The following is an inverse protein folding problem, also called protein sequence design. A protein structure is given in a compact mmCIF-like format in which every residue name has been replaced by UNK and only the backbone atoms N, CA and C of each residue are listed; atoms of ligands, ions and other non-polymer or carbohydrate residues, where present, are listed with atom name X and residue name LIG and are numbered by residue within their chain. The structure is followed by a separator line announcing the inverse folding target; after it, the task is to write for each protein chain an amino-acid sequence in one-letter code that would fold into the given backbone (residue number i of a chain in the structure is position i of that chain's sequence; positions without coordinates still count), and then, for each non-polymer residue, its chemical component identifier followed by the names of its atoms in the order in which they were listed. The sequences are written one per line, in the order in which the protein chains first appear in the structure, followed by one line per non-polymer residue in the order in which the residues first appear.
data_IF_030500112568
#
_entry.id   IF_030500112568
#
_cell.length_a   1.000
_cell.length_b   1.000
_cell.length_c   1.000
_cell.angle_alpha   90.00
_cell.angle_beta   90.00
_cell.angle_gamma   90.00
#
_symmetry.space_group_name_H-M   'P 1'
#
loop_
_entity.id
_entity.type
_entity.pdbx_description
1 polymer ?
#
# COMPACT_ATOMS: atom_id res chain seq x y z
N UNK A 1 -6.07 2.95 12.09
CA UNK A 1 -5.37 1.98 11.20
C UNK A 1 -3.90 1.63 12.31
N UNK A 2 -4.10 0.51 12.26
CA UNK A 2 -2.55 -0.11 12.45
C UNK A 2 -1.60 -0.68 11.15
N UNK A 3 -0.03 -0.23 11.99
CA UNK A 3 1.27 -0.70 10.43
C UNK A 3 1.27 -0.09 10.15
N UNK A 4 1.98 -0.70 8.84
CA UNK A 4 2.81 0.21 7.92
C UNK A 4 1.84 1.99 7.29
N UNK A 5 0.56 1.44 7.17
CA UNK A 5 -0.14 2.47 6.32
C UNK A 5 -0.47 3.70 7.63
N UNK A 6 -0.80 2.99 8.74
CA UNK A 6 -1.08 4.05 9.70
C UNK A 6 -0.03 4.47 10.19
N UNK A 7 1.05 4.01 10.34
CA UNK A 7 2.21 5.20 10.61
C UNK A 7 2.45 6.34 9.44
N UNK A 8 2.35 5.98 8.45
CA UNK A 8 2.07 7.20 7.34
C UNK A 8 1.35 8.38 7.67
N UNK A 9 -0.04 7.92 8.47
CA UNK A 9 -0.81 8.55 9.02
C UNK A 9 -0.57 9.72 10.11
N UNK A 10 0.45 9.07 10.69
CA UNK A 10 0.31 9.85 12.20
C UNK A 10 1.66 10.57 11.67
N UNK A 11 2.46 10.18 11.30
CA UNK A 11 3.84 10.64 11.01
C UNK A 11 3.68 12.11 10.16
N UNK A 12 3.90 13.25 10.39
CA UNK A 12 3.47 14.42 9.64
C UNK A 12 4.60 14.55 9.03
N UNK A 13 6.19 14.30 8.96
CA UNK A 13 7.17 14.17 8.53
C UNK A 13 6.82 13.82 6.92
N UNK A 14 5.90 12.85 6.95
CA UNK A 14 5.88 12.45 5.55
C UNK A 14 4.41 12.82 4.97
N UNK A 15 3.82 13.37 5.29
CA UNK A 15 2.78 14.36 4.72
C UNK A 15 3.08 15.04 3.78
N UNK A 16 2.90 14.86 2.19
CA UNK A 16 2.84 15.22 1.30
C UNK A 16 3.46 14.11 0.21
N UNK A 17 3.53 12.84 0.99
CA UNK A 17 4.03 11.97 0.22
C UNK A 17 2.69 11.18 -0.66
N UNK A 18 2.90 10.66 -1.81
CA UNK A 18 2.28 9.42 -2.29
C UNK A 18 2.63 8.15 -1.66
N UNK A 19 1.56 7.23 -1.80
CA UNK A 19 1.60 6.05 -1.55
C UNK A 19 1.25 5.13 -2.34
N UNK A 20 2.13 4.18 -3.29
CA UNK A 20 1.83 3.10 -4.83
C UNK A 20 1.16 2.31 -3.97
N UNK A 21 0.29 1.71 -3.99
CA UNK A 21 0.10 0.19 -3.39
C UNK A 21 0.34 -0.53 -4.61
N UNK A 22 0.65 -1.86 -4.57
CA UNK A 22 1.03 -2.54 -5.59
C UNK A 22 0.26 -4.01 -4.59
N UNK A 23 0.03 -4.80 -5.41
CA UNK A 23 -0.54 -6.16 -5.76
C UNK A 23 -0.99 -6.91 -6.74
N UNK A 24 -0.37 -8.09 -7.35
CA UNK A 24 -0.76 -8.76 -8.29
C UNK A 24 -2.37 -8.99 -8.04
N UNK A 25 -2.75 -9.57 -7.04
CA UNK A 25 -4.01 -9.70 -6.78
C UNK A 25 -5.32 -8.66 -7.08
N UNK A 26 -5.82 -8.05 -7.83
CA UNK A 26 -6.22 -6.99 -8.07
C UNK A 26 -7.64 -6.94 -7.12
N UNK A 27 -8.20 -8.06 -6.64
CA UNK A 27 -9.23 -8.17 -5.20
C UNK A 27 -8.89 -7.55 -4.03
N UNK A 28 -7.57 -7.94 -3.53
CA UNK A 28 -7.13 -7.56 -2.35
C UNK A 28 -6.40 -6.46 -2.67
N UNK A 29 -5.80 -5.56 -3.83
CA UNK A 29 -5.36 -4.03 -3.88
C UNK A 29 -6.61 -3.32 -3.87
N UNK A 30 -7.85 -3.22 -4.22
CA UNK A 30 -9.00 -2.85 -4.80
C UNK A 30 -9.62 -2.76 -3.42
N UNK A 31 -9.37 -3.72 -2.61
CA UNK A 31 -10.40 -3.51 -1.14
C UNK A 31 -9.54 -2.68 -0.33
N UNK A 32 -7.87 -2.69 -0.20
CA UNK A 32 -6.85 -2.28 0.35
C UNK A 32 -7.01 -0.73 0.04
N UNK A 33 -6.92 -0.18 -1.77
CA UNK A 33 -7.24 0.94 -2.06
C UNK A 33 -8.02 1.90 -1.52
N UNK A 34 -9.42 1.35 -1.50
CA UNK A 34 -10.52 1.88 -0.37
C UNK A 34 -10.50 1.83 0.89
N UNK A 35 -10.05 1.39 1.60
CA UNK A 35 -9.44 1.59 2.94
C UNK A 35 -8.53 2.40 3.19
N UNK A 36 -7.64 2.68 2.47
CA UNK A 36 -6.83 3.99 2.49
C UNK A 36 -7.36 5.12 1.91
N UNK A 37 -7.90 5.25 1.23
CA UNK A 37 -8.49 6.31 0.60
C UNK A 37 -10.09 7.08 1.78
N UNK A 38 -10.60 5.81 1.74
CA UNK A 38 -11.43 6.12 3.03
C UNK A 38 -10.95 7.08 4.41
N UNK A 39 -9.76 6.27 4.91
CA UNK A 39 -9.11 6.92 5.92
C UNK A 39 -8.34 8.26 5.31
N UNK A 40 -8.11 8.22 4.59
CA UNK A 40 -7.26 9.71 4.34
C UNK A 40 -8.58 10.90 3.98
N UNK A 41 -9.76 10.71 3.46
CA UNK A 41 -10.71 11.53 3.13
C UNK A 41 -11.01 11.65 4.99
N UNK A 42 -11.30 10.56 5.81
CA UNK A 42 -12.24 10.67 6.92
C UNK A 42 -11.43 12.06 7.88
N UNK A 43 -9.90 11.59 7.94
CA UNK A 43 -9.04 11.86 8.79
C UNK A 43 -8.50 13.39 8.75
N UNK A 44 -8.26 13.90 7.31
CA UNK A 44 -8.30 14.88 6.42
C UNK A 44 -6.62 14.65 6.79
N UNK A 45 -5.94 13.94 6.14
CA UNK A 45 -4.32 13.34 5.68
C UNK A 45 -4.02 13.91 4.88
N UNK A 46 -3.17 14.40 4.99
CA UNK A 46 -2.17 15.49 3.78
C UNK A 46 -1.64 13.80 3.24
N UNK A 47 -1.89 13.05 2.39
CA UNK A 47 -0.95 11.48 1.43
C UNK A 47 -2.16 11.27 0.55
N UNK A 48 -1.21 11.43 -0.76
CA UNK A 48 -1.67 10.60 -1.64
C UNK A 48 -1.83 9.82 -1.74
N UNK A 49 -2.64 8.49 -2.40
CA UNK A 49 -3.13 7.12 -2.70
C UNK A 49 -3.30 6.95 -4.27
N UNK A 50 -2.32 5.59 -4.57
CA UNK A 50 -2.88 5.36 -6.45
C UNK A 50 -2.56 3.92 -5.97
N UNK A 51 -2.82 3.41 -6.80
CA UNK A 51 -3.03 1.68 -6.61
C UNK A 51 -2.46 1.18 -8.34
N UNK A 52 -1.66 -0.02 -8.39
CA UNK A 52 -1.74 -0.46 -9.82
C UNK A 52 -1.21 -1.75 -9.58
N UNK A 53 -1.46 -3.04 -10.73
CA UNK A 53 -1.28 -4.33 -10.40
C UNK A 53 -0.05 -4.63 -11.44
N UNK A 54 0.36 -3.13 -11.99
CA UNK A 54 1.39 -3.47 -12.98
C UNK A 54 3.03 -2.90 -12.24
N UNK A 55 4.29 -3.39 -12.05
CA UNK A 55 5.03 -3.61 -11.01
C UNK A 55 5.56 -2.60 -11.56
N UNK A 56 6.22 -1.81 -13.36
CA UNK A 56 6.50 -0.78 -13.53
C UNK A 56 6.27 0.31 -12.93
N UNK A 57 4.90 0.46 -13.20
CA UNK A 57 4.16 1.54 -12.92
C UNK A 57 4.31 2.03 -11.28
N UNK A 58 4.31 0.77 -10.35
CA UNK A 58 4.68 0.78 -9.05
C UNK A 58 5.92 1.33 -8.62
N UNK A 59 7.15 1.10 -10.13
CA UNK A 59 8.77 1.44 -9.36
C UNK A 59 8.96 2.80 -9.78
N UNK A 60 7.88 3.40 -10.55
CA UNK A 60 8.46 4.54 -11.37
C UNK A 60 8.51 5.47 -10.36
N UNK A 61 9.32 6.44 -10.60
CA UNK A 61 9.49 7.44 -9.87
C UNK A 61 9.56 7.43 -7.98
N UNK A 62 9.66 5.94 -7.73
CA UNK A 62 9.59 5.71 -6.34
C UNK A 62 10.73 5.99 -5.68
N UNK A 63 10.95 7.16 -4.66
CA UNK A 63 11.79 7.14 -3.61
C UNK A 63 12.56 5.77 -2.70
N UNK A 64 11.40 5.64 -2.56
CA UNK A 64 11.48 4.32 -2.12
C UNK A 64 10.70 2.80 -1.95
N UNK A 65 11.06 1.74 -2.04
CA UNK A 65 10.49 0.65 -2.27
C UNK A 65 9.80 -0.08 -1.01
N UNK A 66 8.84 -0.84 -0.43
CA UNK A 66 8.41 -1.85 0.86
C UNK A 66 8.27 -3.20 0.04
N UNK A 67 8.36 -3.86 0.47
CA UNK A 67 8.14 -5.26 0.18
C UNK A 67 7.84 -6.13 1.02
N UNK A 68 6.51 -6.31 0.96
CA UNK A 68 6.08 -7.58 1.80
C UNK A 68 5.28 -8.51 1.44
N UNK A 69 5.89 -8.89 0.08
CA UNK A 69 5.03 -9.71 -0.86
C UNK A 69 5.50 -11.10 -0.23
N UNK A 70 4.49 -12.46 -0.34
CA UNK A 70 4.88 -13.20 0.04
C UNK A 70 4.85 -14.31 -1.28
N UNK A 71 5.61 -14.27 -1.73
CA UNK A 71 5.27 -15.66 -3.12
C UNK A 71 4.95 -16.47 -3.02
N UNK A 72 3.96 -16.96 -3.79
CA UNK A 72 2.61 -18.01 -3.54
C UNK A 72 2.02 -18.27 -2.44
N UNK A 73 1.73 -17.26 -1.60
CA UNK A 73 1.00 -17.22 -0.52
C UNK A 73 1.36 -18.15 0.91
N UNK A 74 0.70 -17.94 1.71
CA UNK A 74 0.32 -19.34 2.80
C UNK A 74 0.77 -20.67 2.59
N UNK A 75 0.02 -20.83 1.50
CA UNK A 75 0.21 -22.13 0.57
C UNK A 75 1.92 -23.13 0.13
N UNK A 76 1.95 -22.27 0.05
CA UNK A 76 3.36 -22.27 -0.80
C UNK A 76 4.42 -22.97 0.70
N UNK A 77 4.16 -22.32 1.85
CA UNK A 77 4.85 -22.43 3.25
C UNK A 77 4.37 -23.83 3.69
N UNK A 78 3.27 -24.56 3.11
CA UNK A 78 3.07 -25.79 4.34
C UNK A 78 3.79 -26.78 3.58
N UNK A 79 4.68 -27.34 4.28
CA UNK A 79 4.93 -28.67 4.17
C UNK A 79 4.13 -29.91 4.27
N UNK A 80 4.00 -30.62 2.96
CA UNK A 80 3.80 -31.96 3.23
C UNK A 80 3.50 -32.55 4.25
#
# INVERSE_FOLDING_TARGET
MSGLIGDFFRVRDLWGSEVVLYDVNRHALRIMGKIVSNYILSENVDLEVSYTTDLKDALENSDFVITTIRVGGTVATKIL
#
